data_IF_916681877229
#
_entry.id   IF_916681877229
#
_cell.length_a   1.000
_cell.length_b   1.000
_cell.length_c   1.000
_cell.angle_alpha   90.00
_cell.angle_beta   90.00
_cell.angle_gamma   90.00
#
_symmetry.space_group_name_H-M   'P 1'
#
loop_
_entity.id
_entity.type
_entity.pdbx_description
1 polymer ?
#
# COMPACT_ATOMS: atom_id res chain seq x y z
N UNK A 1 -19.61 47.91 5.73
CA UNK A 1 -18.45 46.95 4.81
C UNK A 1 -17.75 45.96 5.27
N UNK A 2 -18.17 45.00 5.31
CA UNK A 2 -17.60 43.93 5.96
C UNK A 2 -16.02 42.99 5.90
N UNK A 3 -15.28 43.49 5.74
CA UNK A 3 -13.95 43.11 4.81
C UNK A 3 -12.76 42.19 5.96
N UNK A 4 -13.68 41.31 6.53
CA UNK A 4 -13.11 40.40 7.51
C UNK A 4 -13.25 38.70 7.27
N UNK A 5 -13.76 38.29 6.19
CA UNK A 5 -13.80 36.80 6.15
C UNK A 5 -12.40 36.09 5.40
N UNK A 6 -11.59 36.85 4.67
CA UNK A 6 -10.21 36.45 4.20
C UNK A 6 -9.34 36.16 5.21
N UNK A 7 -8.77 37.04 6.24
CA UNK A 7 -7.95 37.01 7.45
C UNK A 7 -7.92 35.38 8.40
N UNK A 8 -8.78 35.02 8.41
CA UNK A 8 -9.50 34.18 9.30
C UNK A 8 -8.84 32.68 8.33
N UNK A 9 -9.42 33.04 7.42
CA UNK A 9 -9.11 31.25 6.19
C UNK A 9 -7.53 31.37 6.33
N UNK A 10 -7.00 32.50 5.67
CA UNK A 10 -5.29 32.44 5.67
C UNK A 10 -4.69 32.02 6.53
N UNK A 11 -5.03 32.68 7.84
CA UNK A 11 -4.41 32.33 8.98
C UNK A 11 -4.75 31.05 9.66
N UNK A 12 -6.12 30.07 9.61
CA UNK A 12 -6.13 28.59 9.82
C UNK A 12 -5.23 27.61 8.84
N UNK A 13 -5.21 28.31 7.07
CA UNK A 13 -4.09 27.42 6.42
C UNK A 13 -2.95 27.22 6.48
N UNK A 14 -2.48 28.82 7.18
CA UNK A 14 -0.93 29.10 7.71
C UNK A 14 -0.43 28.36 8.84
N UNK A 15 -1.32 28.09 9.95
CA UNK A 15 -1.36 27.23 10.94
C UNK A 15 -1.49 26.01 10.89
N UNK A 16 -1.99 25.29 9.79
CA UNK A 16 -1.74 23.93 9.37
C UNK A 16 -0.85 23.34 8.32
N UNK A 17 -0.18 24.79 7.50
CA UNK A 17 0.37 24.27 6.69
C UNK A 17 2.01 23.67 6.76
N UNK A 18 2.87 23.78 8.48
CA UNK A 18 3.82 22.82 8.89
C UNK A 18 3.50 21.20 8.87
N UNK A 19 1.81 21.19 9.10
CA UNK A 19 1.28 19.73 9.51
C UNK A 19 1.08 18.82 8.01
N UNK A 20 0.63 19.80 6.89
CA UNK A 20 0.22 19.10 5.65
C UNK A 20 1.60 19.09 4.65
N UNK A 21 2.27 19.52 5.29
CA UNK A 21 3.69 19.72 4.74
C UNK A 21 4.46 18.55 5.08
N UNK A 22 4.30 18.32 6.76
CA UNK A 22 4.74 16.97 7.05
C UNK A 22 3.90 15.63 6.54
N UNK A 23 3.00 15.47 6.52
CA UNK A 23 2.19 14.89 6.06
C UNK A 23 2.33 14.67 4.71
N UNK A 24 2.79 15.68 3.41
CA UNK A 24 2.99 15.06 1.97
C UNK A 24 5.02 14.53 2.18
N UNK A 25 5.45 14.84 2.67
CA UNK A 25 6.72 14.73 3.13
C UNK A 25 6.92 13.21 3.42
N UNK A 26 6.56 13.03 4.63
CA UNK A 26 5.72 11.30 4.62
C UNK A 26 5.18 10.36 3.84
N UNK A 27 4.32 10.72 3.02
CA UNK A 27 4.15 9.97 2.10
C UNK A 27 5.28 10.23 0.88
N UNK A 28 5.76 11.09 0.31
CA UNK A 28 6.78 10.89 -0.59
C UNK A 28 8.16 10.60 0.28
N UNK A 29 8.96 10.12 1.09
CA UNK A 29 9.88 9.50 1.52
C UNK A 29 8.93 7.82 1.77
N UNK A 30 7.62 7.71 2.10
CA UNK A 30 7.20 6.32 1.78
C UNK A 30 7.10 5.85 1.03
N UNK A 31 6.57 6.93 -0.49
CA UNK A 31 6.40 6.51 -1.69
C UNK A 31 8.33 6.35 -2.46
N UNK A 32 9.24 7.05 -2.30
CA UNK A 32 10.75 6.70 -2.39
C UNK A 32 11.21 5.30 -1.71
N UNK A 33 10.51 4.95 -1.17
CA UNK A 33 11.13 3.47 -0.06
C UNK A 33 10.33 2.06 -0.16
N UNK A 34 9.42 2.56 -0.77
CA UNK A 34 8.51 1.56 -1.58
C UNK A 34 9.26 0.84 -2.89
N UNK A 35 9.61 -0.50 -2.98
CA UNK A 35 9.71 -0.74 -4.30
C UNK A 35 8.86 -1.14 -5.46
N UNK A 36 8.86 -0.46 -6.19
CA UNK A 36 8.54 -0.62 -7.66
C UNK A 36 7.53 -1.88 -7.21
N UNK A 37 6.08 -1.92 -7.76
CA UNK A 37 5.36 -3.24 -7.47
C UNK A 37 5.77 -3.97 -8.72
N UNK A 38 5.47 -5.24 -8.53
CA UNK A 38 5.43 -6.50 -9.12
C UNK A 38 4.58 -6.27 -10.94
N UNK A 39 5.32 -7.10 -12.03
CA UNK A 39 4.78 -6.77 -13.30
C UNK A 39 3.67 -7.83 -12.29
N UNK A 40 2.38 -7.36 -13.12
CA UNK A 40 1.02 -7.64 -13.28
C UNK A 40 0.70 -8.96 -13.63
N UNK A 41 1.31 -9.83 -13.36
CA UNK A 41 1.61 -11.38 -14.27
C UNK A 41 1.21 -12.25 -12.89
N UNK A 42 0.65 -13.66 -13.03
CA UNK A 42 0.65 -14.42 -12.33
C UNK A 42 1.92 -14.67 -11.77
N UNK A 43 3.21 -14.85 -12.46
CA UNK A 43 4.26 -15.68 -12.51
C UNK A 43 4.79 -15.02 -11.29
N UNK A 44 4.75 -13.10 -11.27
CA UNK A 44 5.48 -12.36 -11.12
C UNK A 44 4.90 -12.14 -9.28
N UNK A 45 3.67 -11.94 -9.09
CA UNK A 45 2.77 -12.06 -8.03
C UNK A 45 3.63 -13.06 -7.29
N UNK A 46 3.49 -14.69 -7.62
CA UNK A 46 3.76 -15.74 -7.06
C UNK A 46 4.98 -15.48 -6.80
N UNK A 47 6.05 -15.01 -7.26
CA UNK A 47 7.62 -14.61 -7.12
C UNK A 47 7.63 -14.17 -5.58
N UNK A 48 7.04 -13.18 -5.51
CA UNK A 48 6.76 -11.97 -4.93
C UNK A 48 6.14 -12.54 -3.53
N UNK A 49 5.32 -13.48 -3.60
CA UNK A 49 4.41 -14.09 -2.08
C UNK A 49 5.71 -14.94 -1.88
N UNK A 50 6.30 -15.94 -2.76
CA UNK A 50 7.47 -16.45 -2.47
C UNK A 50 8.67 -16.72 -1.57
N UNK A 51 8.86 -15.40 -2.36
CA UNK A 51 10.25 -14.29 -1.21
C UNK A 51 9.32 -13.66 -0.10
N UNK A 52 8.10 -13.35 0.03
CA UNK A 52 7.41 -12.76 1.30
C UNK A 52 7.90 -13.87 2.45
N UNK A 53 7.29 -15.33 2.02
CA UNK A 53 8.01 -16.63 3.47
C UNK A 53 9.08 -16.88 3.01
N UNK A 54 10.04 -16.68 2.26
CA UNK A 54 10.83 -17.49 2.01
C UNK A 54 10.81 -18.46 1.71
N UNK A 55 9.89 -19.21 0.68
CA UNK A 55 9.49 -20.21 -0.47
C UNK A 55 9.44 -19.67 -1.35
N UNK A 56 8.58 -21.12 -1.97
CA UNK A 56 8.06 -21.19 -2.99
C UNK A 56 6.23 -21.16 -2.90
N UNK A 57 5.41 -20.36 -4.28
CA UNK A 57 4.41 -20.19 -4.48
C UNK A 57 3.84 -20.62 -5.85
N UNK A 58 3.11 -21.75 -6.29
CA UNK A 58 2.86 -21.96 -7.62
C UNK A 58 1.99 -20.59 -8.37
N UNK A 59 2.12 -20.25 -9.37
CA UNK A 59 1.00 -19.28 -10.06
C UNK A 59 -0.63 -19.58 -10.05
N UNK A 60 -0.76 -21.21 -9.78
CA UNK A 60 -1.76 -21.74 -9.46
C UNK A 60 -2.40 -21.70 -8.20
N UNK A 61 -2.12 -21.20 -7.34
CA UNK A 61 -1.96 -21.50 -5.73
C UNK A 61 -2.46 -20.28 -4.97
N UNK A 62 -2.83 -19.31 -5.26
CA UNK A 62 -3.48 -18.44 -4.84
C UNK A 62 -4.39 -17.88 -5.75
N UNK A 63 -5.29 -17.49 -4.89
CA UNK A 63 -6.64 -16.89 -4.82
C UNK A 63 -7.23 -15.38 -4.24
N UNK A 64 -7.39 -14.68 -5.25
CA UNK A 64 -7.72 -13.19 -4.78
C UNK A 64 -9.45 -13.08 -4.33
N UNK A 65 -9.24 -12.65 -3.23
CA UNK A 65 -10.82 -12.68 -2.69
C UNK A 65 -11.91 -11.81 -3.74
N UNK A 66 -13.35 -12.55 -3.75
CA UNK A 66 -14.10 -11.92 -4.93
C UNK A 66 -14.45 -10.36 -4.38
N UNK A 67 -14.44 -9.46 -5.52
CA UNK A 67 -14.56 -8.12 -4.91
C UNK A 67 -15.98 -7.82 -4.21
N UNK A 68 -15.79 -7.68 -3.46
CA UNK A 68 -16.90 -6.93 -1.95
C UNK A 68 -18.05 -5.52 -2.82
N UNK A 69 -17.64 -5.18 -3.21
CA UNK A 69 -17.87 -3.57 -3.55
C UNK A 69 -16.86 -2.17 -3.86
N UNK A 70 -17.23 -1.48 -4.28
CA UNK A 70 -15.99 -0.26 -4.40
C UNK A 70 -15.75 0.49 -2.64
N UNK A 71 -16.14 0.79 -2.00
CA UNK A 71 -16.38 1.01 -0.86
C UNK A 71 -15.37 0.12 0.29
N UNK A 72 -15.73 -0.45 0.35
CA UNK A 72 -15.25 -2.14 0.98
C UNK A 72 -13.79 -2.36 0.59
N UNK A 73 -13.55 -2.61 -1.02
CA UNK A 73 -12.16 -2.56 -1.96
C UNK A 73 -11.10 -1.46 -1.48
N UNK A 74 -11.98 -0.34 -1.28
CA UNK A 74 -11.50 1.43 -0.90
C UNK A 74 -11.02 1.57 0.11
N UNK A 75 -11.49 0.96 1.35
CA UNK A 75 -11.90 1.06 2.76
C UNK A 75 -10.65 -0.30 3.23
N UNK A 76 -10.95 -1.33 2.80
CA UNK A 76 -10.22 -2.36 3.60
C UNK A 76 -9.47 -3.43 2.80
N UNK A 77 -9.63 -3.08 1.20
CA UNK A 77 -8.75 -3.58 0.72
C UNK A 77 -9.04 -5.13 0.30
N UNK A 78 -8.31 -5.90 -0.53
CA UNK A 78 -8.62 -6.82 -1.26
C UNK A 78 -7.27 -7.97 -0.45
N UNK A 79 -8.28 -8.95 0.08
CA UNK A 79 -6.96 -10.42 0.86
C UNK A 79 -6.26 -11.22 -0.80
N UNK A 80 -5.37 -11.59 -0.58
CA UNK A 80 -4.75 -12.74 -1.54
C UNK A 80 -4.60 -13.79 -0.20
N UNK A 81 -5.32 -14.98 -1.09
CA UNK A 81 -5.18 -16.33 0.03
C UNK A 81 -4.46 -17.35 -0.82
N UNK A 82 -3.16 -17.51 -0.55
CA UNK A 82 -2.23 -18.40 -1.14
C UNK A 82 -1.61 -19.54 -0.10
N UNK A 83 -1.06 -20.76 -1.33
CA UNK A 83 -0.35 -21.96 -0.95
C UNK A 83 1.14 -21.72 -0.84
N UNK A 84 1.68 -21.98 0.18
CA UNK A 84 3.05 -21.53 0.04
C UNK A 84 3.75 -23.06 0.34
N UNK A 85 5.15 -23.44 -0.02
CA UNK A 85 5.97 -24.53 0.28
C UNK A 85 7.15 -23.52 0.98
N UNK A 86 7.66 -24.03 2.30
CA UNK A 86 8.51 -23.45 3.15
C UNK A 86 9.85 -23.95 2.26
N UNK A 87 10.90 -23.04 2.33
CA UNK A 87 12.43 -23.67 2.06
C UNK A 87 12.59 -24.22 2.85
N UNK A 88 13.35 -25.55 2.56
CA UNK A 88 13.79 -26.34 3.79
C UNK A 88 15.16 -25.41 4.62
N UNK A 89 15.45 -25.91 5.21
CA UNK A 89 16.70 -24.86 5.99
C UNK A 89 17.74 -25.66 5.51
N UNK A 90 18.83 -25.11 5.49
CA UNK A 90 20.37 -25.76 4.29
C UNK A 90 20.46 -26.75 5.74
N UNK A 91 20.55 -27.87 5.04
CA UNK A 91 20.79 -29.06 6.61
C UNK A 91 22.42 -28.85 6.43
N UNK A 92 23.05 -28.28 7.52
CA UNK A 92 24.53 -29.08 8.05
C UNK A 92 24.13 -29.71 8.66
#
# INVERSE_FOLDING_TARGET
MTERPLSTWIDHLRGRLPVALGVALLGAVARLATPPPPARTADAIAGMLGDAIGGAVSPDDFVWEERGGFLSDALLGRRVLFLGVPRPPDGE
#
